data_IF_190317582579
#
_entry.id   IF_190317582579
#
_cell.length_a   1.000
_cell.length_b   1.000
_cell.length_c   1.000
_cell.angle_alpha   90.00
_cell.angle_beta   90.00
_cell.angle_gamma   90.00
#
_symmetry.space_group_name_H-M   'P 1'
#
loop_
_entity.id
_entity.type
_entity.pdbx_description
1 polymer ?
#
# COMPACT_ATOMS: atom_id res chain seq x y z
N UNK A 1 -32.81 74.63 -20.30
CA UNK A 1 -32.03 73.66 -19.26
C UNK A 1 -32.15 71.97 -19.24
N UNK A 2 -31.65 71.40 -20.07
CA UNK A 2 -32.13 69.89 -19.96
C UNK A 2 -30.65 69.40 -20.08
N UNK A 3 -29.96 69.59 -20.17
CA UNK A 3 -28.69 69.28 -20.77
C UNK A 3 -27.70 68.25 -19.72
N UNK A 4 -27.40 68.85 -18.60
CA UNK A 4 -26.29 67.93 -17.49
C UNK A 4 -27.27 66.49 -17.00
N UNK A 5 -28.71 66.50 -16.75
CA UNK A 5 -28.72 65.42 -16.42
C UNK A 5 -28.53 63.75 -16.73
N UNK A 6 -28.53 64.24 -18.96
CA UNK A 6 -28.08 62.99 -19.74
C UNK A 6 -26.77 62.41 -19.03
N UNK A 7 -25.91 62.78 -19.03
CA UNK A 7 -24.97 62.87 -18.84
C UNK A 7 -24.04 61.84 -17.37
N UNK A 8 -24.94 62.15 -16.07
CA UNK A 8 -25.05 61.67 -15.01
C UNK A 8 -25.06 60.29 -14.99
N UNK A 9 -26.39 59.91 -15.57
CA UNK A 9 -27.01 58.91 -15.81
C UNK A 9 -26.42 58.01 -16.40
N UNK A 10 -25.55 58.00 -17.16
CA UNK A 10 -24.86 57.61 -18.38
C UNK A 10 -23.42 57.02 -17.63
N UNK A 11 -22.86 57.67 -16.69
CA UNK A 11 -21.65 57.66 -16.09
C UNK A 11 -22.09 56.64 -15.06
N UNK A 12 -23.12 56.38 -14.46
CA UNK A 12 -23.70 55.68 -13.09
C UNK A 12 -23.66 54.07 -14.07
N UNK A 13 -24.62 54.31 -15.12
CA UNK A 13 -24.70 53.17 -15.74
C UNK A 13 -23.22 52.26 -16.12
N UNK A 14 -21.92 52.65 -16.38
CA UNK A 14 -21.12 52.73 -17.18
C UNK A 14 -20.02 51.80 -15.53
N UNK A 15 -20.16 52.36 -14.66
CA UNK A 15 -19.30 52.23 -13.55
C UNK A 15 -19.92 50.39 -12.77
N UNK A 16 -20.97 50.65 -12.73
CA UNK A 16 -21.93 49.89 -12.37
C UNK A 16 -21.70 47.93 -13.29
N UNK A 17 -21.85 48.09 -14.36
CA UNK A 17 -21.29 47.05 -15.65
C UNK A 17 -20.07 46.65 -15.06
N UNK A 18 -18.97 47.64 -15.11
CA UNK A 18 -17.50 47.06 -14.81
C UNK A 18 -17.17 46.53 -13.66
N UNK A 19 -18.14 46.58 -12.76
CA UNK A 19 -18.27 45.98 -11.31
C UNK A 19 -18.81 45.02 -11.25
N UNK A 20 -19.94 44.24 -12.01
CA UNK A 20 -20.06 43.28 -12.21
C UNK A 20 -19.26 41.99 -12.95
N UNK A 21 -18.79 42.55 -13.72
CA UNK A 21 -18.45 42.05 -14.78
C UNK A 21 -16.93 41.17 -14.06
N UNK A 22 -16.03 42.61 -12.91
CA UNK A 22 -14.91 41.99 -12.10
C UNK A 22 -15.56 40.91 -10.88
N UNK A 23 -16.46 41.06 -10.63
CA UNK A 23 -16.92 40.13 -9.71
C UNK A 23 -17.36 38.89 -10.18
N UNK A 24 -17.87 38.58 -11.26
CA UNK A 24 -17.95 37.18 -12.38
C UNK A 24 -16.71 37.21 -12.65
N UNK A 25 -16.05 37.58 -12.81
CA UNK A 25 -14.63 37.28 -13.21
C UNK A 25 -13.99 36.38 -11.74
N UNK A 26 -14.11 37.31 -10.95
CA UNK A 26 -13.78 36.91 -9.98
C UNK A 26 -14.26 35.56 -9.38
N UNK A 27 -15.21 35.51 -9.55
CA UNK A 27 -16.03 34.23 -9.02
C UNK A 27 -15.95 32.96 -10.01
N UNK A 28 -15.79 33.16 -11.31
CA UNK A 28 -15.39 32.41 -11.98
C UNK A 28 -14.00 31.85 -11.83
N UNK A 29 -12.79 32.54 -11.32
CA UNK A 29 -11.42 31.88 -10.70
C UNK A 29 -11.31 31.91 -9.23
N UNK A 30 -12.52 31.83 -8.48
CA UNK A 30 -12.46 30.95 -7.31
C UNK A 30 -12.85 30.13 -7.62
N UNK A 31 -13.90 29.88 -8.71
CA UNK A 31 -14.59 28.49 -8.87
C UNK A 31 -13.29 27.57 -9.43
N UNK A 32 -12.66 28.33 -10.33
CA UNK A 32 -11.94 27.49 -11.20
C UNK A 32 -10.68 27.06 -9.70
N UNK A 33 -10.19 27.63 -9.13
CA UNK A 33 -9.10 27.14 -8.03
C UNK A 33 -9.59 26.45 -7.27
N UNK A 34 -11.08 26.55 -6.69
CA UNK A 34 -11.87 25.60 -5.90
C UNK A 34 -11.69 24.12 -7.14
N UNK A 35 -12.06 24.07 -7.80
CA UNK A 35 -12.13 23.11 -8.51
C UNK A 35 -10.76 21.99 -8.66
N UNK A 36 -9.65 22.92 -9.18
CA UNK A 36 -8.28 22.48 -9.03
C UNK A 36 -7.88 21.72 -7.87
N UNK A 37 -8.16 22.58 -6.74
CA UNK A 37 -8.00 21.97 -5.48
C UNK A 37 -8.40 20.31 -4.83
N UNK A 38 -10.12 20.80 -5.24
CA UNK A 38 -10.83 19.34 -5.14
C UNK A 38 -10.22 18.60 -6.47
N UNK A 39 -9.65 18.31 -7.18
CA UNK A 39 -8.96 17.47 -7.87
C UNK A 39 -8.01 17.00 -7.24
N UNK A 40 -7.04 18.28 -6.76
CA UNK A 40 -5.29 17.27 -6.11
C UNK A 40 -5.95 16.78 -5.10
N UNK A 41 -6.71 16.82 -4.18
CA UNK A 41 -7.49 16.34 -3.21
C UNK A 41 -8.12 14.73 -3.62
N UNK A 42 -7.98 14.65 -4.32
CA UNK A 42 -8.69 13.23 -5.31
C UNK A 42 -7.28 11.73 -5.05
N UNK A 43 -6.14 12.59 -5.43
CA UNK A 43 -5.05 11.66 -5.40
C UNK A 43 -4.83 11.45 -4.06
N UNK A 44 -5.19 10.67 -3.36
CA UNK A 44 -4.76 9.78 -2.34
C UNK A 44 -3.41 8.77 -3.18
N UNK A 45 -2.10 9.21 -2.73
CA UNK A 45 -1.42 7.95 -3.15
C UNK A 45 -1.71 6.66 -2.38
N UNK A 46 -1.86 5.46 -3.61
CA UNK A 46 -1.53 4.31 -2.93
C UNK A 46 -0.85 3.85 -2.06
N UNK A 47 -1.02 3.10 -0.86
CA UNK A 47 -0.42 2.87 0.13
C UNK A 47 -0.22 1.32 0.34
N UNK A 48 0.37 0.47 0.53
CA UNK A 48 0.55 -0.90 0.45
C UNK A 48 0.68 -1.16 1.95
N UNK A 49 -0.31 -2.15 2.28
CA UNK A 49 -0.77 -1.99 4.24
C UNK A 49 -0.66 -3.45 4.09
N UNK A 50 0.45 -3.48 5.09
CA UNK A 50 1.51 -4.48 5.43
C UNK A 50 1.43 -5.53 6.96
N UNK A 51 1.08 -6.48 7.44
CA UNK A 51 1.35 -7.04 8.43
C UNK A 51 2.12 -8.54 8.93
N UNK A 52 2.01 -8.90 9.74
CA UNK A 52 3.17 -10.00 10.11
C UNK A 52 2.06 -10.56 11.27
N UNK A 53 2.33 -11.89 11.36
CA UNK A 53 1.78 -12.99 12.18
C UNK A 53 2.30 -12.15 13.36
N UNK A 54 1.62 -12.17 14.46
CA UNK A 54 2.06 -11.19 15.81
C UNK A 54 2.27 -11.90 17.05
N UNK A 55 3.46 -12.84 15.95
CA UNK A 55 4.48 -13.69 17.00
C UNK A 55 5.55 -13.05 17.95
N UNK A 56 5.86 -11.68 18.20
CA UNK A 56 6.43 -10.84 18.98
C UNK A 56 5.86 -9.40 19.19
N UNK A 57 5.79 -8.57 19.55
CA UNK A 57 5.27 -7.13 19.90
C UNK A 57 5.40 -6.33 18.68
N UNK A 58 4.34 -5.59 18.33
CA UNK A 58 4.38 -4.47 17.28
C UNK A 58 5.85 -3.72 16.60
N UNK A 59 6.72 -3.58 18.52
CA UNK A 59 7.78 -2.38 18.10
C UNK A 59 9.11 -3.34 17.52
N UNK A 60 8.94 -4.42 18.10
CA UNK A 60 10.10 -5.55 17.25
C UNK A 60 9.44 -5.72 15.89
N UNK A 61 8.24 -5.91 15.54
CA UNK A 61 7.82 -6.36 14.61
C UNK A 61 8.27 -5.65 12.96
N UNK A 62 7.88 -4.32 13.74
CA UNK A 62 8.02 -2.75 12.90
C UNK A 62 9.46 -2.53 12.57
N UNK A 63 10.93 -2.51 13.84
CA UNK A 63 11.67 -2.86 13.31
C UNK A 63 12.49 -4.20 12.67
N UNK A 64 12.03 -5.41 12.44
CA UNK A 64 12.32 -6.00 12.36
C UNK A 64 11.64 -5.73 10.81
N UNK A 65 10.75 -5.58 10.44
CA UNK A 65 9.92 -4.99 9.05
C UNK A 65 10.36 -3.89 8.29
N UNK A 66 10.98 -2.93 9.24
CA UNK A 66 12.09 -1.80 8.55
C UNK A 66 12.22 -1.87 7.16
N UNK A 67 13.15 -2.17 7.14
CA UNK A 67 14.69 -2.53 6.47
C UNK A 67 13.75 -3.12 4.97
N UNK A 68 13.09 -4.08 5.18
CA UNK A 68 11.84 -4.84 3.98
C UNK A 68 11.37 -4.27 3.55
N UNK A 69 10.55 -2.69 4.52
CA UNK A 69 9.44 -1.68 4.16
C UNK A 69 10.06 -1.02 3.31
N UNK A 70 11.44 -0.42 3.28
CA UNK A 70 12.04 0.73 2.95
C UNK A 70 12.92 0.04 1.22
N UNK A 71 13.12 -1.21 1.45
CA UNK A 71 13.18 -1.91 0.18
C UNK A 71 12.05 -1.83 -0.73
N UNK A 72 10.69 -2.77 -0.56
CA UNK A 72 9.62 -2.80 -1.37
C UNK A 72 9.37 -1.24 -1.90
N UNK A 73 9.17 -0.05 -0.50
CA UNK A 73 8.83 1.10 -1.34
C UNK A 73 9.65 1.53 -2.27
N UNK A 74 11.00 1.29 -2.09
CA UNK A 74 11.73 1.65 -3.80
C UNK A 74 11.22 0.96 -4.80
N UNK A 75 11.29 -0.67 -4.38
CA UNK A 75 11.38 -1.30 -5.83
C UNK A 75 9.81 -1.43 -6.74
N UNK A 76 8.71 -0.91 -5.55
CA UNK A 76 7.58 -0.90 -6.38
C UNK A 76 6.99 0.28 -6.53
N UNK A 77 7.65 1.39 -5.97
CA UNK A 77 7.04 2.59 -6.30
C UNK A 77 5.76 3.35 -5.19
N UNK A 78 5.69 2.84 -4.18
CA UNK A 78 4.31 2.74 -3.67
C UNK A 78 4.64 2.45 -2.16
N UNK A 79 4.10 3.75 -0.97
CA UNK A 79 4.34 3.63 0.09
C UNK A 79 4.34 2.49 1.13
N UNK A 80 4.75 2.17 1.82
CA UNK A 80 4.64 0.64 2.73
C UNK A 80 4.19 1.26 3.80
N UNK A 81 3.17 0.50 3.96
CA UNK A 81 2.51 1.30 5.90
C UNK A 81 2.68 -0.10 6.48
N UNK A 82 3.61 -0.65 7.40
CA UNK A 82 2.99 -1.45 8.60
C UNK A 82 2.12 -1.14 9.53
N UNK A 83 0.97 -1.90 9.46
CA UNK A 83 0.01 -2.19 10.38
C UNK A 83 -0.32 -3.53 11.32
N UNK A 84 0.03 -3.06 12.18
CA UNK A 84 0.31 -4.98 13.41
C UNK A 84 -1.30 -5.13 13.38
N UNK A 85 -1.26 -6.55 13.25
CA UNK A 85 -2.18 -7.56 13.78
C UNK A 85 -2.35 -7.75 15.09
N UNK A 86 -3.61 -7.26 15.57
CA UNK A 86 -4.15 -7.70 17.26
C UNK A 86 -3.67 -9.50 17.22
N UNK A 87 -4.31 -10.28 16.56
CA UNK A 87 -4.03 -11.36 16.57
C UNK A 87 -3.56 -12.20 15.01
N UNK A 88 -3.86 -13.67 15.07
CA UNK A 88 -3.59 -14.46 13.83
C UNK A 88 -5.19 -14.23 12.88
N UNK A 89 -6.30 -13.76 13.81
CA UNK A 89 -7.35 -14.40 13.56
C UNK A 89 -7.95 -13.08 12.79
N UNK A 90 -7.43 -12.09 13.17
CA UNK A 90 -7.32 -10.80 12.72
C UNK A 90 -6.74 -10.15 12.14
N UNK A 91 -5.56 -10.79 11.79
CA UNK A 91 -4.57 -10.65 10.65
C UNK A 91 -5.41 -11.43 9.46
N UNK A 92 -5.67 -12.59 9.51
CA UNK A 92 -6.78 -13.23 7.88
C UNK A 92 -7.86 -12.65 8.34
N UNK A 93 -8.62 -12.17 9.16
CA UNK A 93 -10.03 -11.18 8.24
C UNK A 93 -9.32 -9.64 8.28
N UNK A 94 -8.16 -8.99 8.34
CA UNK A 94 -8.07 -8.10 8.13
C UNK A 94 -7.75 -7.87 6.15
N UNK A 95 -7.08 -9.25 6.39
CA UNK A 95 -6.33 -9.40 4.20
C UNK A 95 -7.87 -9.39 3.78
N UNK A 96 -8.56 -10.67 4.30
CA UNK A 96 -9.98 -10.69 3.31
C UNK A 96 -10.86 -9.83 3.19
N UNK A 97 -11.11 -8.49 4.20
CA UNK A 97 -11.57 -7.50 4.41
C UNK A 97 -11.21 -6.23 3.56
N UNK A 98 -10.32 -6.57 2.98
CA UNK A 98 -9.06 -5.38 2.29
C UNK A 98 -8.66 -4.44 2.82
N UNK A 99 -8.37 -4.46 4.57
CA UNK A 99 -7.70 -3.91 5.31
C UNK A 99 -6.24 -3.91 4.95
N UNK A 100 -5.77 -5.35 5.04
CA UNK A 100 -4.50 -4.84 4.59
C UNK A 100 -4.37 -5.97 3.18
N UNK A 101 -3.08 -5.25 2.96
CA UNK A 101 -3.05 -6.01 0.85
C UNK A 101 -1.79 -7.22 0.83
N UNK A 102 -0.83 -6.97 1.74
CA UNK A 102 -0.11 -8.23 2.04
C UNK A 102 -0.05 -8.52 2.91
N UNK A 103 0.24 -10.00 3.35
CA UNK A 103 0.67 -10.40 5.18
C UNK A 103 1.86 -11.71 5.17
N UNK A 104 2.49 -11.70 5.47
CA UNK A 104 3.58 -12.98 6.49
C UNK A 104 2.78 -13.76 7.13
N UNK A 105 2.32 -14.79 6.71
CA UNK A 105 2.11 -16.12 7.75
C UNK A 105 2.50 -17.62 7.27
N UNK A 106 2.45 -18.28 8.89
CA UNK A 106 2.45 -19.42 8.76
C UNK A 106 1.67 -20.28 7.72
N UNK A 107 2.23 -21.83 8.02
CA UNK A 107 1.25 -23.07 7.45
C UNK A 107 0.49 -22.77 7.68
N UNK A 108 -0.29 -23.03 9.39
CA UNK A 108 -1.16 -23.28 9.87
C UNK A 108 -2.63 -22.51 9.73
N UNK A 109 -2.06 -21.20 8.99
CA UNK A 109 -3.04 -19.99 9.29
C UNK A 109 -2.83 -19.76 7.76
N UNK A 110 -2.38 -20.20 7.12
CA UNK A 110 -2.41 -20.40 5.65
C UNK A 110 -3.74 -21.06 5.50
N UNK A 111 -3.79 -22.58 5.64
CA UNK A 111 -5.24 -23.72 5.66
C UNK A 111 -6.25 -22.64 6.14
N UNK A 112 -6.13 -21.81 6.95
CA UNK A 112 -7.48 -21.27 7.72
C UNK A 112 -7.96 -19.80 6.46
N UNK A 113 -7.07 -19.28 6.33
CA UNK A 113 -6.83 -18.10 5.52
C UNK A 113 -7.50 -18.31 4.08
N UNK A 114 -6.86 -19.64 3.52
CA UNK A 114 -7.72 -20.25 2.19
C UNK A 114 -9.03 -21.07 2.45
N UNK A 115 -9.29 -21.44 3.58
CA UNK A 115 -10.89 -22.15 3.76
C UNK A 115 -11.71 -20.92 4.04
N UNK A 116 -11.01 -19.78 4.77
CA UNK A 116 -12.48 -18.60 5.18
C UNK A 116 -12.50 -17.49 4.33
N UNK A 117 -11.67 -17.36 3.16
CA UNK A 117 -11.06 -16.77 2.09
C UNK A 117 -12.42 -17.35 0.94
N UNK A 118 -12.56 -19.03 0.65
CA UNK A 118 -12.93 -19.13 -0.45
C UNK A 118 -12.16 -19.63 -1.22
N UNK A 119 -10.76 -19.80 -1.20
CA UNK A 119 -9.79 -19.34 -1.84
C UNK A 119 -9.25 -18.33 -2.46
N UNK A 120 -9.81 -17.14 -2.40
CA UNK A 120 -9.56 -15.42 -2.40
C UNK A 120 -8.11 -14.92 -1.85
N UNK A 121 -7.07 -15.79 -1.89
CA UNK A 121 -6.22 -15.12 -0.64
C UNK A 121 -4.91 -16.66 -1.53
N UNK A 122 -4.23 -15.99 -1.91
CA UNK A 122 -2.80 -16.83 -2.58
C UNK A 122 -1.31 -16.51 -2.00
N UNK A 123 -0.57 -17.11 -2.01
CA UNK A 123 0.80 -17.37 -1.46
C UNK A 123 1.11 -16.45 -2.87
N UNK A 124 2.46 -15.82 -2.42
CA UNK A 124 3.04 -15.19 -3.90
C UNK A 124 4.82 -15.64 -3.75
N UNK A 125 5.00 -15.75 -2.85
CA UNK A 125 6.82 -15.72 -2.56
C UNK A 125 5.82 -16.97 -1.33
N UNK A 126 7.84 -17.31 -0.58
CA UNK A 126 8.18 -18.10 0.21
C UNK A 126 9.71 -18.58 0.28
N UNK A 127 9.93 -19.14 1.75
CA UNK A 127 11.96 -19.14 1.42
C UNK A 127 11.92 -20.47 0.88
N UNK A 128 13.44 -20.40 -0.22
CA UNK A 128 13.61 -21.62 -0.14
C UNK A 128 14.07 -22.41 1.09
N UNK A 129 13.50 -23.75 0.25
CA UNK A 129 13.59 -24.86 1.25
C UNK A 129 15.05 -25.39 0.62
N UNK A 130 15.61 -25.89 1.52
CA UNK A 130 16.57 -26.50 1.31
C UNK A 130 16.79 -27.94 1.55
N UNK A 131 17.32 -29.08 1.37
CA UNK A 131 17.30 -30.54 1.79
C UNK A 131 17.84 -30.35 3.56
N UNK A 132 18.47 -29.68 4.38
CA UNK A 132 18.77 -29.39 5.57
C UNK A 132 17.83 -28.89 6.12
N UNK A 133 16.59 -28.18 5.86
CA UNK A 133 15.58 -27.43 6.10
C UNK A 133 14.64 -28.31 6.00
N UNK A 134 14.50 -28.99 5.36
CA UNK A 134 13.54 -30.62 5.01
C UNK A 134 13.59 -31.17 6.46
N UNK A 135 15.02 -31.32 6.70
CA UNK A 135 15.27 -32.59 8.05
C UNK A 135 14.96 -31.70 9.26
N UNK A 136 14.92 -30.12 9.25
CA UNK A 136 14.61 -29.84 10.22
C UNK A 136 12.99 -29.73 10.74
N UNK A 137 12.48 -29.45 9.26
CA UNK A 137 11.04 -29.43 9.12
C UNK A 137 10.32 -30.35 9.77
N UNK A 138 10.77 -31.48 9.48
CA UNK A 138 9.72 -32.68 10.20
C UNK A 138 10.04 -32.92 11.92
N UNK A 139 11.64 -32.19 12.41
CA UNK A 139 11.31 -32.62 13.83
C UNK A 139 11.40 -31.74 14.55
N UNK A 140 10.93 -30.51 14.19
CA UNK A 140 10.78 -29.70 14.58
C UNK A 140 8.95 -28.52 14.05
N UNK A 141 8.33 -28.44 14.69
CA UNK A 141 6.74 -28.57 14.68
C UNK A 141 6.77 -26.95 14.30
N UNK A 142 6.38 -27.28 12.50
CA UNK A 142 5.37 -25.73 11.78
C UNK A 142 6.34 -24.24 11.46
N UNK A 143 7.27 -24.36 11.97
CA UNK A 143 7.74 -22.84 11.77
C UNK A 143 8.65 -22.36 10.70
N UNK A 144 8.70 -23.30 9.26
CA UNK A 144 9.82 -23.05 8.02
C UNK A 144 8.64 -22.77 7.27
N UNK A 145 6.92 -23.13 7.86
CA UNK A 145 6.02 -23.01 6.45
C UNK A 145 5.92 -21.58 5.93
N UNK A 146 6.43 -20.56 6.23
CA UNK A 146 6.33 -18.96 6.14
C UNK A 146 5.87 -18.43 5.00
N UNK A 147 4.86 -18.18 4.32
CA UNK A 147 4.33 -17.51 2.93
C UNK A 147 4.19 -15.97 3.38
N UNK A 148 4.50 -15.36 2.44
CA UNK A 148 3.99 -14.15 1.99
C UNK A 148 2.32 -14.34 1.06
N UNK A 149 1.48 -13.74 1.47
CA UNK A 149 -0.14 -13.68 1.05
C UNK A 149 -0.34 -12.45 0.74
N UNK A 150 -1.51 -12.58 -0.51
CA UNK A 150 -2.37 -11.00 -1.33
C UNK A 150 -3.44 -11.76 -1.50
N UNK A 151 -4.47 -11.06 -1.66
CA UNK A 151 -5.71 -11.25 -2.22
C UNK A 151 -5.56 -11.34 -3.47
N UNK A 152 -6.55 -12.09 -4.10
CA UNK A 152 -6.51 -13.21 -5.75
C UNK A 152 -6.91 -11.62 -6.71
N UNK A 153 -7.29 -10.53 -6.18
CA UNK A 153 -8.19 -10.04 -6.61
C UNK A 153 -7.06 -7.83 -6.65
N UNK A 154 -6.08 -8.49 -5.89
CA UNK A 154 -5.21 -7.40 -5.69
C UNK A 154 -4.53 -7.59 -7.68
N UNK A 155 -4.47 -6.16 -7.81
CA UNK A 155 -3.91 -5.55 -9.19
C UNK A 155 -2.46 -6.59 -9.72
N UNK A 156 -2.94 -7.14 -10.88
CA UNK A 156 -1.55 -7.79 -11.20
C UNK A 156 -0.23 -7.51 -11.61
N UNK A 157 -0.31 -6.07 -11.62
CA UNK A 157 0.84 -5.20 -12.55
C UNK A 157 1.45 -5.14 -10.68
N UNK A 158 0.86 -4.90 -9.46
CA UNK A 158 1.49 -4.27 -8.55
C UNK A 158 1.78 -5.86 -7.44
N UNK A 159 0.68 -7.04 -8.17
CA UNK A 159 1.37 -8.38 -7.38
C UNK A 159 2.48 -8.83 -8.41
N UNK A 160 2.99 -8.44 -9.78
CA UNK A 160 4.03 -9.22 -10.38
C UNK A 160 5.10 -8.25 -10.02
N UNK A 161 5.08 -6.92 -9.08
CA UNK A 161 6.36 -5.92 -9.11
C UNK A 161 6.79 -6.59 -7.59
N UNK A 162 5.92 -7.03 -6.76
CA UNK A 162 6.18 -7.46 -5.35
C UNK A 162 6.67 -8.70 -5.48
N UNK A 163 6.28 -9.82 -6.01
CA UNK A 163 7.11 -11.04 -6.41
C UNK A 163 8.55 -10.84 -6.95
N UNK A 164 8.54 -9.56 -8.36
CA UNK A 164 9.98 -9.94 -8.89
C UNK A 164 11.18 -8.87 -7.81
N UNK A 165 10.54 -8.12 -6.82
CA UNK A 165 11.17 -7.75 -5.84
C UNK A 165 11.59 -8.39 -4.72
N UNK A 166 10.67 -8.94 -4.05
CA UNK A 166 11.46 -10.48 -3.24
C UNK A 166 12.30 -11.53 -4.05
N UNK A 167 12.25 -11.78 -5.00
CA UNK A 167 12.74 -12.55 -5.75
C UNK A 167 14.52 -12.38 -6.41
N UNK A 168 14.67 -10.89 -6.43
CA UNK A 168 16.05 -9.71 -6.37
C UNK A 168 16.73 -9.65 -5.51
N UNK A 169 16.03 -9.88 -4.24
CA UNK A 169 17.07 -9.92 -2.91
C UNK A 169 18.02 -10.83 -2.79
N UNK A 170 19.11 -10.46 -3.01
CA UNK A 170 20.66 -11.28 -3.42
C UNK A 170 21.37 -11.15 -2.31
N UNK A 171 21.39 -12.22 -1.69
CA UNK A 171 22.27 -12.27 -0.43
C UNK A 171 23.88 -12.02 -0.36
N UNK A 172 24.45 -11.96 -1.83
CA UNK A 172 26.04 -11.33 -1.73
C UNK A 172 25.64 -9.22 -1.74
N UNK A 173 24.43 -8.99 -2.00
CA UNK A 173 24.66 -7.63 -1.80
C UNK A 173 24.41 -7.28 -0.38
N UNK A 174 25.60 -6.61 0.80
CA UNK A 174 25.10 -6.89 1.95
C UNK A 174 23.75 -5.74 2.62
N UNK A 175 23.48 -4.74 2.03
CA UNK A 175 22.07 -4.60 2.49
C UNK A 175 20.94 -5.46 2.29
N UNK A 176 21.12 -6.09 0.83
CA UNK A 176 19.31 -7.19 1.11
C UNK A 176 19.91 -8.71 1.58
N UNK A 177 21.47 -8.71 1.88
CA UNK A 177 21.56 -9.44 2.95
C UNK A 177 21.44 -9.96 4.84
N UNK A 178 20.66 -8.09 4.69
CA UNK A 178 20.61 -7.55 6.24
C UNK A 178 18.92 -7.93 6.16
N UNK A 179 18.08 -7.48 4.84
CA UNK A 179 16.91 -7.86 4.58
C UNK A 179 16.62 -9.50 4.94
N UNK A 180 17.50 -9.82 4.42
CA UNK A 180 17.16 -12.06 4.08
C UNK A 180 17.75 -12.62 5.25
N UNK A 181 18.63 -12.12 6.22
CA UNK A 181 19.17 -12.39 7.57
C UNK A 181 17.93 -11.76 8.67
N UNK A 182 17.25 -10.50 8.32
CA UNK A 182 16.65 -10.27 9.59
C UNK A 182 14.58 -11.08 9.42
N UNK A 183 14.87 -11.79 7.81
CA UNK A 183 13.88 -12.46 7.42
C UNK A 183 14.19 -14.35 7.71
N UNK A 184 15.18 -14.50 8.25
CA UNK A 184 15.79 -15.90 8.16
C UNK A 184 16.01 -16.64 7.29
N UNK A 185 16.20 -15.70 6.34
CA UNK A 185 16.45 -17.01 4.85
C UNK A 185 17.41 -16.89 4.29
N UNK A 186 17.84 -17.27 3.25
CA UNK A 186 18.81 -16.85 2.15
C UNK A 186 18.74 -16.45 0.62
N UNK A 187 17.10 -16.82 0.64
CA UNK A 187 16.76 -16.33 -0.57
C UNK A 187 14.67 -16.28 -0.16
N UNK A 188 14.04 -16.08 -1.21
CA UNK A 188 12.97 -15.98 -2.05
C UNK A 188 12.77 -16.98 -3.32
N UNK A 189 11.56 -17.60 -3.10
CA UNK A 189 11.38 -18.52 -4.45
C UNK A 189 9.57 -17.87 -4.19
N UNK A 190 9.10 -18.15 -5.75
CA UNK A 190 7.99 -18.03 -6.17
C UNK A 190 7.18 -19.40 -5.40
N UNK A 191 5.83 -19.23 -5.01
CA UNK A 191 5.35 -19.87 -4.80
C UNK A 191 4.33 -20.76 -5.82
N UNK A 192 4.39 -22.33 -6.56
CA UNK A 192 3.86 -22.87 -7.15
C UNK A 192 2.86 -23.44 -6.85
N UNK A 193 1.85 -22.93 -7.85
CA UNK A 193 0.00 -23.08 -7.07
C UNK A 193 0.22 -24.88 -7.47
#
# INVERSE_FOLDING_TARGET
MKSKSKNHQKLEHWRGRSTLARIKYLAISLATVVALLFYASTFSEPVLRVSLVPDDTPSVLRRKFKPLSDYLEKRIGMKVEFRPALDADALIDDLIRNKLDLVWIDGANLIQAKARSNKQVIPIVQFEVDDKRLSVLINKHNYDDYRWMVRTDMDVNLRLKLIDAFLALDKNNALDNEILSLQNTSKFIATSD
#
